data_IF_116902460120
#
_entry.id   IF_116902460120
#
_cell.length_a   1.000
_cell.length_b   1.000
_cell.length_c   1.000
_cell.angle_alpha   90.00
_cell.angle_beta   90.00
_cell.angle_gamma   90.00
#
_symmetry.space_group_name_H-M   'P 1'
#
loop_
_entity.id
_entity.type
_entity.pdbx_description
1 polymer ?
#
# COMPACT_ATOMS: atom_id res chain seq x y z
N UNK A 1 -12.50 -0.94 -6.38
CA UNK A 1 -11.56 -0.31 -6.87
C UNK A 1 -10.79 -1.06 -7.54
N UNK A 2 -9.77 -0.33 -8.40
CA UNK A 2 -8.58 -1.15 -9.07
C UNK A 2 -7.12 -0.61 -8.78
N UNK A 3 -6.84 -1.44 -8.90
CA UNK A 3 -4.68 -0.89 -8.98
C UNK A 3 -4.57 -0.79 -10.03
N UNK A 4 -3.84 0.15 -10.81
CA UNK A 4 -3.45 1.16 -11.86
C UNK A 4 -1.76 0.72 -11.44
N UNK A 5 -1.48 0.88 -10.87
CA UNK A 5 0.61 1.05 -10.68
C UNK A 5 0.80 0.90 -9.53
N UNK A 6 2.13 0.73 -8.89
CA UNK A 6 2.62 0.13 -8.02
C UNK A 6 3.95 0.61 -8.61
N UNK A 7 4.49 1.72 -7.67
CA UNK A 7 6.37 2.37 -7.87
C UNK A 7 6.38 2.64 -6.66
N UNK A 8 8.04 1.99 -6.12
CA UNK A 8 8.31 2.18 -4.66
C UNK A 8 9.95 2.29 -5.30
N UNK A 9 10.59 2.83 -3.68
CA UNK A 9 12.05 2.63 -3.85
C UNK A 9 12.48 2.81 -2.56
N UNK A 10 13.67 2.05 -2.55
CA UNK A 10 13.93 1.05 -1.15
C UNK A 10 13.39 0.61 0.01
N UNK A 11 12.52 -0.33 -0.42
CA UNK A 11 11.16 -0.73 0.61
C UNK A 11 12.05 -2.36 0.62
N UNK A 12 11.90 -2.51 1.59
CA UNK A 12 12.70 -3.94 2.66
C UNK A 12 13.83 -4.20 1.39
N UNK A 13 13.58 -5.42 1.39
CA UNK A 13 14.83 -6.16 0.40
C UNK A 13 14.50 -5.63 -1.21
N UNK A 14 13.32 -4.85 -1.79
CA UNK A 14 13.72 -4.26 -2.97
C UNK A 14 14.58 -2.93 -2.78
N UNK A 15 15.51 -2.98 -2.72
CA UNK A 15 16.96 -1.55 -3.29
C UNK A 15 16.72 -0.90 -3.97
N UNK A 16 16.77 0.04 -4.61
CA UNK A 16 16.21 1.47 -5.85
C UNK A 16 14.96 1.43 -6.44
N UNK A 17 14.70 1.32 -7.67
CA UNK A 17 13.20 2.14 -8.07
C UNK A 17 12.53 0.60 -8.77
N UNK A 18 11.30 0.16 -8.59
CA UNK A 18 10.86 -0.52 -8.89
C UNK A 18 9.53 -0.05 -9.63
N UNK A 19 8.94 -0.42 -10.70
CA UNK A 19 7.45 -0.11 -11.34
C UNK A 19 6.85 -1.17 -12.12
N UNK A 20 5.37 -1.36 -11.37
CA UNK A 20 4.73 -2.38 -11.90
C UNK A 20 3.50 -1.93 -12.29
N UNK A 21 3.58 -1.75 -13.60
CA UNK A 21 2.25 -1.20 -14.19
C UNK A 21 1.25 -2.67 -14.31
N UNK A 22 -0.10 -2.23 -13.54
CA UNK A 22 -1.15 -3.14 -13.48
C UNK A 22 -2.10 -3.22 -14.63
N UNK A 23 -2.12 -1.88 -15.34
CA UNK A 23 -3.03 -1.84 -16.65
C UNK A 23 -2.64 -1.73 -17.46
N UNK A 24 -1.22 -2.25 -17.88
CA UNK A 24 -0.77 -2.48 -19.30
C UNK A 24 -0.83 -4.08 -19.58
N UNK A 25 -0.35 -4.25 -20.36
CA UNK A 25 -0.02 -5.68 -20.74
C UNK A 25 1.66 -5.71 -20.26
N UNK A 26 1.66 -7.29 -19.96
CA UNK A 26 0.95 -8.51 -20.09
C UNK A 26 -0.34 -8.68 -18.86
N UNK A 27 0.19 -7.69 -17.67
CA UNK A 27 -0.73 -8.23 -16.71
C UNK A 27 -2.32 -7.55 -16.75
N UNK A 28 -2.38 -6.63 -17.63
CA UNK A 28 -3.68 -6.05 -17.64
C UNK A 28 -4.51 -7.59 -18.60
N UNK A 29 -3.73 -8.08 -19.09
CA UNK A 29 -4.56 -8.97 -19.97
C UNK A 29 -4.58 -10.36 -19.62
N UNK A 30 -4.18 -10.76 -18.90
CA UNK A 30 -3.69 -12.00 -18.13
C UNK A 30 -5.09 -12.74 -17.70
N UNK A 31 -5.67 -11.31 -16.66
CA UNK A 31 -6.39 -11.33 -15.41
C UNK A 31 -5.93 -11.98 -14.11
N UNK A 32 -4.80 -12.74 -14.10
CA UNK A 32 -4.32 -13.43 -12.80
C UNK A 32 -3.30 -13.63 -13.45
N UNK A 33 -2.26 -13.46 -12.33
CA UNK A 33 -0.88 -13.50 -12.18
C UNK A 33 -0.60 -14.11 -11.05
N UNK A 34 0.77 -14.79 -11.00
CA UNK A 34 1.73 -15.09 -9.71
C UNK A 34 3.05 -14.34 -9.40
N UNK A 35 3.22 -13.82 -8.24
CA UNK A 35 4.56 -13.46 -7.74
C UNK A 35 5.51 -14.82 -7.23
N UNK A 36 6.34 -14.91 -7.54
CA UNK A 36 7.25 -16.11 -7.53
C UNK A 36 8.54 -16.06 -6.99
N UNK A 37 9.23 -16.71 -6.28
CA UNK A 37 10.25 -16.46 -5.87
C UNK A 37 10.96 -16.90 -4.42
N UNK A 38 12.32 -16.62 -3.94
CA UNK A 38 12.53 -17.37 -2.33
C UNK A 38 11.95 -16.59 -1.68
N UNK A 39 11.98 -17.18 -0.14
CA UNK A 39 11.62 -16.64 1.21
C UNK A 39 12.72 -15.33 1.51
N UNK A 40 12.03 -14.24 1.29
CA UNK A 40 13.19 -13.12 2.04
C UNK A 40 12.84 -12.22 0.13
N UNK A 41 12.80 -12.50 -0.21
CA UNK A 41 12.86 -11.71 -1.93
C UNK A 41 11.94 -10.42 -2.23
N UNK A 42 11.56 -10.61 -0.97
CA UNK A 42 10.44 -9.08 -1.19
C UNK A 42 9.16 -8.92 -1.56
N UNK A 43 8.77 -10.17 -2.17
CA UNK A 43 7.25 -10.63 -2.17
C UNK A 43 6.32 -10.39 -1.24
N UNK A 44 6.09 -10.68 -0.16
CA UNK A 44 5.41 -9.47 0.92
C UNK A 44 5.53 -8.04 1.15
N UNK A 45 6.51 -7.35 0.90
CA UNK A 45 7.44 -6.11 0.60
C UNK A 45 6.52 -5.35 0.23
N UNK A 46 5.84 -6.34 -1.34
CA UNK A 46 5.30 -5.01 -2.36
C UNK A 46 3.78 -5.21 -1.68
N UNK A 47 2.99 -6.22 -1.22
CA UNK A 47 2.13 -5.66 -0.46
C UNK A 47 2.15 -4.80 0.49
N UNK A 48 3.06 -4.92 1.43
CA UNK A 48 3.00 -4.04 2.87
C UNK A 48 3.17 -2.49 1.78
N UNK A 49 3.70 -2.43 0.26
CA UNK A 49 3.81 -1.33 -0.12
C UNK A 49 2.48 -0.55 -0.38
N UNK A 50 1.65 -0.92 -1.02
CA UNK A 50 0.28 -0.85 -1.69
C UNK A 50 -0.73 -0.22 0.23
N UNK A 51 -0.20 -1.21 0.98
CA UNK A 51 -1.00 -0.79 2.28
C UNK A 51 -0.57 0.27 2.47
N UNK A 52 0.97 0.39 3.00
CA UNK A 52 1.35 2.07 3.82
C UNK A 52 1.11 2.69 2.41
N UNK A 53 0.92 3.15 1.13
CA UNK A 53 1.05 3.94 0.56
C UNK A 53 -1.08 4.43 0.41
N UNK A 54 -1.89 3.59 0.89
CA UNK A 54 -3.01 3.94 0.77
C UNK A 54 -3.28 3.98 2.88
N UNK A 55 -2.64 3.75 3.37
CA UNK A 55 -3.16 3.70 4.83
C UNK A 55 -2.34 4.39 5.56
N UNK A 56 -0.93 4.73 5.10
CA UNK A 56 0.63 5.36 5.83
C UNK A 56 0.85 4.51 6.93
N UNK A 57 0.48 2.98 7.29
CA UNK A 57 0.71 2.11 8.34
C UNK A 57 0.89 0.73 7.58
N UNK A 58 1.24 -0.37 8.70
CA UNK A 58 1.29 -1.49 8.19
C UNK A 58 0.68 -2.17 9.07
N UNK A 59 -0.17 -3.38 9.33
CA UNK A 59 -0.65 -3.98 10.50
C UNK A 59 1.09 -4.54 11.60
N UNK A 60 1.67 -5.17 10.77
CA UNK A 60 2.72 -5.94 11.69
C UNK A 60 3.36 -5.02 12.86
N UNK A 61 3.34 -3.49 11.90
CA UNK A 61 4.07 -2.45 13.07
C UNK A 61 3.66 -1.51 13.53
N UNK A 62 2.03 -2.02 13.79
CA UNK A 62 1.29 -1.20 15.15
C UNK A 62 1.11 -0.44 14.45
N UNK A 63 0.74 1.14 15.60
CA UNK A 63 0.25 2.25 15.03
C UNK A 63 1.60 2.93 14.67
N UNK A 64 2.61 2.55 15.03
CA UNK A 64 4.38 3.75 14.57
C UNK A 64 4.21 3.86 13.31
N UNK A 65 4.55 4.59 13.22
CA UNK A 65 5.56 5.31 11.33
C UNK A 65 6.22 3.88 11.14
N UNK A 66 5.75 3.51 9.80
CA UNK A 66 6.87 2.06 9.39
C UNK A 66 8.26 2.07 8.56
N UNK A 67 9.22 2.45 9.57
CA UNK A 67 10.55 3.12 10.10
C UNK A 67 11.63 1.95 9.26
N UNK A 68 10.46 0.74 9.94
CA UNK A 68 11.39 -0.67 8.88
C UNK A 68 11.00 -0.73 7.66
N UNK A 69 10.62 -0.16 7.01
CA UNK A 69 9.92 -0.27 5.48
C UNK A 69 11.10 0.29 4.53
N UNK A 70 11.82 0.86 5.51
CA UNK A 70 13.38 2.08 4.53
C UNK A 70 14.14 0.60 4.67
N UNK A 71 14.93 0.71 3.37
CA UNK A 71 15.94 -0.90 3.57
C UNK A 71 16.91 0.07 3.79
N UNK A 72 17.75 -0.95 4.41
CA UNK A 72 18.94 -0.39 5.27
C UNK A 72 20.08 0.30 4.38
N UNK A 73 20.65 1.28 5.46
CA UNK A 73 21.37 1.85 4.58
C UNK A 73 21.36 3.03 3.46
N UNK A 74 19.86 3.33 3.44
CA UNK A 74 19.30 4.40 2.45
C UNK A 74 18.79 5.26 3.25
N UNK A 75 18.62 6.36 2.23
CA UNK A 75 18.27 7.30 3.58
C UNK A 75 17.17 8.17 3.01
N UNK A 76 16.16 7.33 2.18
CA UNK A 76 15.37 7.73 2.09
C UNK A 76 13.84 6.29 1.42
N UNK A 77 12.80 6.35 1.34
CA UNK A 77 11.78 5.72 1.03
C UNK A 77 10.57 6.07 0.14
N UNK A 78 10.35 5.58 -0.89
CA UNK A 78 9.26 6.11 -1.50
C UNK A 78 8.36 5.07 -1.96
N UNK A 79 7.16 5.04 -2.09
CA UNK A 79 6.19 4.25 -2.50
C UNK A 79 5.09 5.46 -3.28
N UNK A 80 4.40 5.18 -3.75
CA UNK A 80 3.28 5.41 -4.81
C UNK A 80 2.61 4.64 -5.58
N UNK A 81 1.34 4.48 -5.11
CA UNK A 81 0.09 3.41 -5.73
C UNK A 81 -0.95 4.12 -6.50
N UNK A 82 -0.87 3.93 -7.95
CA UNK A 82 -2.04 4.57 -8.65
C UNK A 82 -3.01 3.46 -8.79
N UNK A 83 -4.78 4.01 -8.48
CA UNK A 83 -5.62 3.12 -8.18
C UNK A 83 -6.84 4.17 -8.96
N UNK A 84 -7.91 3.56 -9.38
CA UNK A 84 -9.02 4.16 -9.61
C UNK A 84 -9.91 3.36 -9.03
N UNK A 85 -11.21 4.30 -8.98
CA UNK A 85 -12.28 4.55 -8.34
C UNK A 85 -13.26 4.92 -8.62
N UNK A 86 -14.60 4.65 -8.92
CA UNK A 86 -15.80 5.54 -9.23
C UNK A 86 -15.57 6.99 -9.69
N UNK A 87 -15.07 8.03 -8.63
CA UNK A 87 -15.01 9.26 -8.67
C UNK A 87 -14.07 9.29 -9.38
N UNK A 88 -13.07 8.93 -9.97
CA UNK A 88 -11.70 9.25 -11.25
C UNK A 88 -10.52 8.39 -10.51
N UNK A 89 -9.36 8.91 -10.98
CA UNK A 89 -7.84 7.85 -10.80
C UNK A 89 -7.14 8.87 -10.10
N UNK A 90 -6.65 7.88 -8.87
CA UNK A 90 -5.88 8.65 -7.83
C UNK A 90 -4.52 8.12 -7.38
N UNK A 91 -3.65 8.74 -7.25
CA UNK A 91 -2.25 8.64 -6.53
C UNK A 91 -1.86 8.94 -5.11
N UNK A 92 -1.87 7.81 -4.63
CA UNK A 92 -1.08 7.70 -3.21
C UNK A 92 0.07 7.93 -3.28
N UNK A 93 0.43 8.53 -2.49
CA UNK A 93 1.98 8.73 -2.56
C UNK A 93 2.73 8.96 -1.16
N UNK A 94 3.23 8.29 -0.32
CA UNK A 94 4.13 7.86 0.49
C UNK A 94 5.37 8.06 0.79
N UNK A 95 6.15 8.64 1.74
CA UNK A 95 7.44 8.67 1.09
C UNK A 95 7.91 9.17 2.74
N UNK A 96 9.35 8.41 3.10
CA UNK A 96 10.19 8.50 4.93
C UNK A 96 11.69 8.91 4.15
N UNK A 97 12.22 9.99 4.50
CA UNK A 97 13.54 10.21 4.44
C UNK A 97 14.66 10.89 5.99
N UNK A 98 15.43 10.48 5.71
CA UNK A 98 16.14 10.80 6.71
C UNK A 98 17.15 12.09 6.26
N UNK A 99 17.56 13.19 7.95
CA UNK A 99 17.85 14.23 7.88
C UNK A 99 19.00 13.94 6.92
N UNK A 100 19.15 15.19 5.90
CA UNK A 100 20.57 15.66 5.08
C UNK A 100 20.92 14.41 4.14
N UNK A 101 19.60 13.36 4.10
CA UNK A 101 20.21 12.17 2.73
C UNK A 101 21.25 11.32 3.30
N UNK A 102 21.41 11.11 4.85
CA UNK A 102 22.45 10.38 5.27
C UNK A 102 21.48 8.96 5.74
N UNK A 103 22.13 7.93 5.36
CA UNK A 103 21.79 6.65 6.31
C UNK A 103 22.01 6.77 7.65
N UNK A 104 22.31 7.71 7.73
CA UNK A 104 22.58 7.55 9.99
C UNK A 104 21.79 9.11 10.29
N UNK A 105 21.41 9.53 9.45
CA UNK A 105 20.85 10.65 9.63
C UNK A 105 19.20 10.60 10.66
N UNK A 106 19.14 11.27 11.63
CA UNK A 106 17.83 10.87 12.23
C UNK A 106 16.34 10.91 10.93
N UNK A 107 15.73 10.32 11.21
CA UNK A 107 14.39 10.18 10.84
C UNK A 107 13.64 11.35 10.35
N UNK A 108 13.30 11.53 10.00
CA UNK A 108 11.87 12.87 9.82
C UNK A 108 10.16 12.35 9.66
N UNK A 109 9.50 13.04 10.48
CA UNK A 109 7.89 13.13 9.47
C UNK A 109 7.61 12.48 8.28
N UNK A 110 7.22 11.64 8.30
CA UNK A 110 6.50 10.68 6.98
C UNK A 110 5.73 11.44 6.49
N UNK A 111 5.63 11.70 4.84
CA UNK A 111 5.00 12.42 4.44
C UNK A 111 3.74 11.41 3.97
N UNK A 112 2.36 12.22 3.55
CA UNK A 112 1.53 11.69 2.45
C UNK A 112 0.81 12.32 1.74
N UNK A 113 0.56 11.72 0.70
CA UNK A 113 -0.16 13.02 -0.28
C UNK A 113 -0.94 12.31 -1.50
N UNK A 114 -2.21 12.61 -1.77
CA UNK A 114 -2.87 11.98 -2.53
C UNK A 114 -3.14 13.20 -3.66
N UNK A 115 -3.43 12.72 -4.82
CA UNK A 115 -2.96 13.45 -5.99
C UNK A 115 -4.60 13.07 -7.09
N UNK A 116 -5.09 13.81 -7.38
CA UNK A 116 -5.78 13.87 -8.67
C UNK A 116 -5.04 13.07 -10.31
N UNK A 117 -5.17 12.48 -10.51
CA UNK A 117 -4.75 11.76 -12.22
C UNK A 117 -5.20 12.63 -12.68
N UNK A 118 -5.74 12.65 -13.24
CA UNK A 118 -7.39 13.73 -13.97
C UNK A 118 -6.62 15.02 -14.77
N UNK A 119 -6.70 15.89 -13.15
CA UNK A 119 -6.39 16.95 -12.61
C UNK A 119 -4.95 17.41 -12.88
N UNK A 120 -4.13 16.27 -12.26
CA UNK A 120 -2.69 16.56 -12.08
C UNK A 120 -2.57 17.00 -10.81
N UNK A 121 -3.77 17.50 -9.56
CA UNK A 121 -3.60 18.05 -8.42
C UNK A 121 -3.14 17.51 -7.18
N UNK A 122 -2.19 17.65 -6.45
CA UNK A 122 -2.37 17.34 -5.28
C UNK A 122 -3.67 17.28 -4.53
N UNK A 123 -4.33 16.96 -3.68
CA UNK A 123 -5.20 17.53 -2.64
C UNK A 123 -4.62 18.21 -1.63
N UNK A 124 -5.18 19.37 -1.10
CA UNK A 124 -4.76 19.96 0.06
C UNK A 124 -5.12 19.35 1.15
N UNK A 125 -4.61 18.04 1.66
CA UNK A 125 -4.82 17.62 2.52
C UNK A 125 -3.27 17.24 4.20
N UNK A 126 -3.46 17.34 4.95
CA UNK A 126 -2.52 17.09 5.92
C UNK A 126 -2.11 15.51 5.60
N UNK A 127 -0.92 15.11 6.07
CA UNK A 127 -0.65 14.02 5.57
C UNK A 127 -1.26 12.90 6.98
N UNK A 128 -1.84 13.37 8.06
CA UNK A 128 -2.60 12.43 8.86
C UNK A 128 -4.08 11.85 7.76
N UNK A 129 -4.76 13.13 7.10
CA UNK A 129 -6.05 13.38 7.15
C UNK A 129 -5.70 12.42 5.24
N UNK A 130 -4.84 11.79 4.89
CA UNK A 130 -4.94 10.86 3.36
C UNK A 130 -5.67 9.85 3.61
N UNK A 131 -5.25 8.90 4.45
CA UNK A 131 -5.76 8.02 4.60
C UNK A 131 -7.61 7.50 5.33
N UNK A 132 -8.02 8.75 5.74
CA UNK A 132 -9.09 9.30 6.16
C UNK A 132 -10.27 9.59 4.30
N UNK A 133 -9.62 10.59 3.50
CA UNK A 133 -9.61 10.62 2.08
C UNK A 133 -9.85 9.24 1.20
N UNK A 134 -8.95 8.44 0.94
CA UNK A 134 -8.46 6.90 0.59
C UNK A 134 -9.68 6.19 1.21
N UNK A 135 -10.14 6.19 2.22
CA UNK A 135 -10.87 5.58 2.95
C UNK A 135 -12.85 5.79 2.23
N UNK A 136 -12.69 7.14 2.34
CA UNK A 136 -13.84 7.67 1.48
C UNK A 136 -14.18 7.33 0.10
N UNK A 137 -12.88 7.40 -0.77
CA UNK A 137 -12.83 7.58 -2.07
C UNK A 137 -13.06 5.92 -2.20
N UNK A 138 -12.05 4.82 -1.91
CA UNK A 138 -12.61 3.56 -2.06
C UNK A 138 -13.72 2.31 -1.37
N UNK A 139 -14.37 3.27 -0.17
CA UNK A 139 -15.27 2.63 0.51
C UNK A 139 -14.36 1.78 1.37
N UNK A 140 -13.26 1.54 1.47
CA UNK A 140 -12.47 0.54 2.17
C UNK A 140 -11.28 1.34 3.00
N UNK A 141 -11.67 0.86 4.60
CA UNK A 141 -10.82 0.99 5.46
C UNK A 141 -9.74 0.24 5.43
N UNK A 142 -8.37 0.40 6.04
CA UNK A 142 -7.39 -0.91 6.23
C UNK A 142 -7.92 -2.00 6.14
N UNK A 143 -9.27 -2.20 7.62
CA UNK A 143 -9.22 -3.73 7.66
C UNK A 143 -9.99 -4.69 6.72
N UNK A 144 -10.99 -3.66 5.94
CA UNK A 144 -11.49 -4.39 5.08
C UNK A 144 -10.63 -4.25 4.15
N UNK A 145 -9.75 -4.09 3.36
CA UNK A 145 -8.37 -4.07 2.12
C UNK A 145 -7.86 -4.82 2.75
N UNK A 146 -7.30 -5.42 4.04
CA UNK A 146 -6.83 -6.37 4.57
C UNK A 146 -7.38 -7.98 4.06
N UNK A 147 -8.74 -7.50 3.84
CA UNK A 147 -10.12 -8.89 4.69
C UNK A 147 -10.29 -9.04 2.65
N UNK A 148 -10.30 -8.25 2.05
CA UNK A 148 -11.34 -8.17 0.74
C UNK A 148 -10.06 -8.17 -0.84
N UNK A 149 -9.28 -7.50 -0.73
CA UNK A 149 -8.57 -7.05 -0.72
C UNK A 149 -6.96 -7.91 -1.40
N UNK A 150 -6.23 -7.99 0.05
CA UNK A 150 -4.99 -8.73 -0.12
C UNK A 150 -5.56 -9.75 1.32
N UNK A 151 -5.04 -11.18 0.90
CA UNK A 151 -4.83 -11.74 1.57
C UNK A 151 -3.72 -11.96 2.49
N UNK A 152 -3.38 -11.53 3.43
CA UNK A 152 -2.02 -12.12 4.10
C UNK A 152 -1.74 -13.88 4.14
N UNK A 153 -0.44 -13.70 4.27
CA UNK A 153 -0.40 -15.30 4.32
C UNK A 153 -0.39 -15.87 6.03
N UNK A 154 -1.01 -16.89 6.36
CA UNK A 154 -2.10 -17.32 7.16
C UNK A 154 -2.89 -17.04 7.90
N UNK A 155 -3.70 -15.79 7.47
CA UNK A 155 -4.82 -15.21 7.86
C UNK A 155 -6.26 -15.58 6.80
N UNK A 156 -5.42 -16.80 5.74
CA UNK A 156 -6.70 -17.37 5.01
C UNK A 156 -7.16 -18.66 5.62
N UNK A 157 -6.21 -19.48 6.31
CA UNK A 157 -6.66 -20.40 6.88
C UNK A 157 -7.38 -19.78 8.59
N UNK A 158 -6.84 -18.66 8.95
CA UNK A 158 -8.42 -17.86 9.73
C UNK A 158 -9.43 -17.29 9.85
N UNK A 159 -9.60 -17.19 8.50
CA UNK A 159 -11.05 -16.68 7.70
C UNK A 159 -11.69 -18.09 7.05
N UNK A 160 -11.09 -19.37 6.67
CA UNK A 160 -11.93 -20.37 6.65
C UNK A 160 -12.37 -21.16 7.91
N UNK A 161 -11.74 -20.49 9.05
CA UNK A 161 -11.83 -21.41 10.30
C UNK A 161 -12.82 -20.16 11.55
N UNK A 162 -13.19 -19.10 10.94
CA UNK A 162 -14.35 -18.64 11.32
C UNK A 162 -15.25 -18.75 11.70
N UNK A 163 -15.86 -18.36 12.87
CA UNK A 163 -16.90 -18.78 13.33
C UNK A 163 -18.34 -18.29 12.29
N UNK A 164 -19.18 -18.81 11.98
CA UNK A 164 -20.53 -18.23 11.08
C UNK A 164 -20.42 -17.04 10.98
N UNK A 165 -20.92 -16.35 12.69
CA UNK A 165 -20.97 -15.00 12.71
C UNK A 165 -19.98 -14.30 12.43
N UNK A 166 -19.16 -14.44 12.67
CA UNK A 166 -17.76 -13.23 12.65
C UNK A 166 -17.52 -13.37 10.35
N UNK A 167 -17.85 -15.04 10.27
CA UNK A 167 -18.02 -14.95 8.68
C UNK A 167 -18.85 -14.28 7.88
N UNK A 168 -20.22 -14.21 8.26
CA UNK A 168 -21.74 -13.39 8.31
C UNK A 168 -20.92 -11.56 8.11
N UNK A 169 -20.78 -11.05 9.14
CA UNK A 169 -19.86 -10.10 9.48
C UNK A 169 -18.73 -9.64 8.02
N UNK A 170 -18.09 -10.23 7.95
CA UNK A 170 -17.19 -10.39 6.78
C UNK A 170 -17.75 -10.19 5.35
N UNK A 171 -19.14 -10.81 5.23
CA UNK A 171 -20.08 -11.18 4.13
C UNK A 171 -20.91 -10.20 3.54
N UNK A 172 -21.54 -9.19 5.28
CA UNK A 172 -22.51 -8.00 5.18
C UNK A 172 -21.59 -6.91 4.79
N UNK A 173 -20.20 -6.62 4.86
CA UNK A 173 -19.50 -5.43 4.60
C UNK A 173 -19.15 -5.51 3.28
N UNK A 174 -19.02 -6.31 2.60
CA UNK A 174 -19.13 -6.39 1.17
C UNK A 174 -19.98 -6.34 0.35
N UNK A 175 -21.11 -6.34 0.95
CA UNK A 175 -22.09 -5.60 0.14
C UNK A 175 -22.60 -4.37 0.71
#
# INVERSE_FOLDING_TARGET
MRILRLHLQNVHALRNQWTIQFDQFPLYEAGLFAITGPTGGGKSSLLDAMIVALYGRVPRYGHNTPTELMTRHTAETLIELDFAVQQGRFRARWNLRRARGQATGRIQPARHELQDLETNQTLDLRSSDVPKEVEKLTGLNMERFLRSVILPQGDFAAFLRAKEKERGELLEELT
#
